data_IF_555525130050
#
_entry.id   IF_555525130050
#
_cell.length_a   1.000
_cell.length_b   1.000
_cell.length_c   1.000
_cell.angle_alpha   90.00
_cell.angle_beta   90.00
_cell.angle_gamma   90.00
#
_symmetry.space_group_name_H-M   'P 1'
#
loop_
_entity.id
_entity.type
_entity.pdbx_description
1 polymer ?
#
# COMPACT_ATOMS: atom_id res chain seq x y z
N UNK A 1 -10.27 3.80 10.61
CA UNK A 1 -9.31 3.88 9.83
C UNK A 1 -9.10 2.53 9.34
N UNK A 2 -9.16 1.57 9.00
CA UNK A 2 -10.49 1.57 7.55
C UNK A 2 -9.60 1.88 6.45
N UNK A 3 -8.65 0.93 6.25
CA UNK A 3 -8.37 0.53 4.83
C UNK A 3 -8.51 -0.59 4.65
N UNK A 4 -9.04 -0.80 3.98
CA UNK A 4 -9.91 -1.80 2.76
C UNK A 4 -8.85 -2.31 1.72
N UNK A 5 -7.86 -3.01 1.68
CA UNK A 5 -7.58 -4.01 0.66
C UNK A 5 -8.17 -4.20 -0.10
N UNK A 6 -8.12 -3.73 -2.00
CA UNK A 6 -9.36 -3.93 -2.92
C UNK A 6 -8.83 -5.37 -3.56
N UNK A 7 -8.25 -6.30 -3.28
CA UNK A 7 -7.73 -7.37 -3.45
C UNK A 7 -8.29 -8.11 -3.16
N UNK A 8 -9.16 -8.43 -1.98
CA UNK A 8 -9.50 -9.20 -0.97
C UNK A 8 -11.28 -9.47 -1.71
N UNK A 9 -12.06 -8.77 -2.20
CA UNK A 9 -13.17 -8.79 -2.72
C UNK A 9 -13.17 -9.38 -3.65
N UNK A 10 -12.61 -9.50 -4.73
CA UNK A 10 -12.86 -10.22 -6.31
C UNK A 10 -12.28 -11.66 -5.94
N UNK A 11 -12.25 -12.07 -4.93
CA UNK A 11 -11.43 -13.70 -4.12
C UNK A 11 -12.77 -14.47 -3.77
N UNK A 12 -13.99 -13.31 -3.57
CA UNK A 12 -15.12 -14.15 -3.03
C UNK A 12 -16.15 -14.62 -3.73
N UNK A 13 -16.36 -13.33 -4.84
CA UNK A 13 -17.20 -13.24 -5.63
C UNK A 13 -17.08 -14.61 -7.10
N UNK A 14 -15.82 -15.27 -7.05
CA UNK A 14 -15.04 -15.97 -7.88
C UNK A 14 -15.50 -17.65 -7.73
N UNK A 15 -15.74 -17.49 -6.26
CA UNK A 15 -15.69 -19.03 -5.40
C UNK A 15 -17.12 -19.07 -5.57
N UNK A 16 -18.22 -18.65 -5.81
CA UNK A 16 -19.19 -18.29 -5.45
C UNK A 16 -20.26 -18.98 -6.86
N UNK A 17 -19.66 -17.98 -7.83
CA UNK A 17 -19.97 -18.58 -9.08
C UNK A 17 -19.76 -20.14 -9.79
N UNK A 18 -18.51 -20.60 -9.01
CA UNK A 18 -18.04 -22.08 -9.33
C UNK A 18 -18.92 -23.34 -8.80
N UNK A 19 -19.42 -22.68 -7.83
CA UNK A 19 -20.83 -23.12 -7.10
C UNK A 19 -21.50 -23.90 -7.96
N UNK A 20 -22.32 -23.10 -8.72
CA UNK A 20 -23.69 -23.08 -8.88
C UNK A 20 -23.85 -23.80 -10.29
N UNK A 21 -22.91 -24.00 -11.01
CA UNK A 21 -22.72 -24.75 -12.33
C UNK A 21 -22.22 -26.63 -11.92
N UNK A 22 -22.00 -26.82 -10.92
CA UNK A 22 -21.59 -28.26 -10.80
C UNK A 22 -22.96 -29.30 -10.62
N UNK A 23 -24.28 -29.09 -10.55
CA UNK A 23 -25.16 -29.83 -10.36
C UNK A 23 -25.99 -30.30 -11.76
N UNK A 24 -25.79 -30.24 -13.14
CA UNK A 24 -26.31 -30.59 -14.13
C UNK A 24 -25.57 -30.84 -15.18
N UNK A 25 -24.27 -30.82 -15.57
CA UNK A 25 -23.43 -30.62 -16.48
C UNK A 25 -23.03 -32.23 -16.91
N UNK A 26 -23.27 -32.39 -18.00
CA UNK A 26 -22.09 -33.59 -18.47
C UNK A 26 -20.74 -34.30 -17.98
N UNK A 27 -20.29 -35.33 -17.40
CA UNK A 27 -18.74 -35.05 -17.20
C UNK A 27 -18.25 -34.30 -18.30
N UNK A 28 -16.82 -33.50 -17.75
CA UNK A 28 -16.87 -33.07 -19.22
C UNK A 28 -15.26 -34.07 -19.33
N UNK A 29 -14.54 -33.91 -20.65
CA UNK A 29 -13.77 -34.93 -21.45
C UNK A 29 -12.38 -35.33 -20.18
N UNK A 30 -12.26 -33.69 -19.23
CA UNK A 30 -11.49 -33.97 -18.46
C UNK A 30 -11.94 -34.32 -17.53
N UNK A 31 -13.32 -34.38 -16.67
CA UNK A 31 -13.18 -35.28 -15.77
C UNK A 31 -13.70 -37.16 -16.33
N UNK A 32 -13.54 -37.28 -17.20
CA UNK A 32 -13.69 -38.96 -17.65
C UNK A 32 -12.09 -39.48 -17.86
N UNK A 33 -11.36 -38.08 -18.38
CA UNK A 33 -9.88 -38.54 -17.89
C UNK A 33 -9.14 -38.35 -17.22
N UNK A 34 -9.69 -37.75 -16.14
CA UNK A 34 -9.42 -37.79 -14.39
C UNK A 34 -9.84 -38.81 -13.44
N UNK A 35 -10.65 -39.26 -13.81
CA UNK A 35 -11.60 -40.48 -13.07
C UNK A 35 -11.26 -41.66 -13.91
N UNK A 36 -10.30 -41.73 -15.15
CA UNK A 36 -9.65 -42.99 -15.80
C UNK A 36 -8.44 -43.37 -15.51
N UNK A 37 -7.48 -41.92 -15.21
CA UNK A 37 -6.10 -41.88 -14.63
C UNK A 37 -6.48 -42.10 -13.17
N UNK A 38 -6.98 -41.87 -12.27
CA UNK A 38 -7.15 -42.15 -10.63
C UNK A 38 -7.37 -43.22 -10.44
N UNK A 39 -8.20 -44.05 -11.31
CA UNK A 39 -9.28 -45.27 -10.85
C UNK A 39 -8.11 -46.02 -11.46
N UNK A 40 -6.91 -46.12 -11.95
CA UNK A 40 -6.03 -47.34 -12.71
C UNK A 40 -4.57 -47.09 -11.93
N UNK A 41 -3.71 -45.70 -11.23
CA UNK A 41 -3.11 -45.32 -10.43
C UNK A 41 -3.16 -46.26 -9.10
N UNK A 42 -2.65 -47.22 -9.13
CA UNK A 42 -2.15 -48.14 -8.09
C UNK A 42 -0.67 -46.87 -7.67
N UNK A 43 -0.98 -46.13 -6.69
CA UNK A 43 -0.35 -45.05 -6.18
C UNK A 43 1.07 -44.81 -7.04
N UNK A 44 1.34 -44.37 -8.78
CA UNK A 44 2.09 -44.23 -9.23
C UNK A 44 3.44 -43.35 -8.72
N UNK A 45 4.51 -44.32 -9.07
CA UNK A 45 5.93 -43.69 -9.03
C UNK A 45 5.99 -41.85 -9.20
N UNK A 46 4.86 -41.43 -10.37
CA UNK A 46 4.87 -40.11 -10.70
C UNK A 46 3.83 -39.11 -9.89
N UNK A 47 3.13 -39.85 -8.94
CA UNK A 47 1.94 -39.14 -8.57
C UNK A 47 2.46 -39.10 -6.75
N UNK A 48 3.59 -39.96 -6.23
CA UNK A 48 4.84 -39.83 -5.42
C UNK A 48 5.54 -38.67 -5.16
N UNK A 49 6.41 -38.69 -6.68
CA UNK A 49 7.08 -37.47 -6.78
C UNK A 49 6.68 -36.15 -7.12
N UNK A 50 5.63 -36.25 -7.52
CA UNK A 50 4.73 -34.60 -7.45
C UNK A 50 4.29 -34.31 -6.57
N UNK A 51 3.97 -35.72 -5.52
CA UNK A 51 3.35 -34.76 -3.62
C UNK A 51 4.55 -34.78 -3.21
N UNK A 52 5.85 -35.49 -3.37
CA UNK A 52 7.09 -35.08 -2.94
C UNK A 52 7.41 -33.31 -3.16
N UNK A 53 7.33 -33.20 -4.39
CA UNK A 53 7.83 -31.76 -5.12
C UNK A 53 6.91 -30.82 -4.08
N UNK A 54 5.23 -30.99 -4.43
CA UNK A 54 4.71 -29.96 -3.40
C UNK A 54 4.99 -30.02 -2.01
N UNK A 55 5.07 -31.38 -1.05
CA UNK A 55 5.56 -31.44 0.27
C UNK A 55 6.78 -30.56 0.64
N UNK A 56 7.85 -31.14 -0.47
CA UNK A 56 9.31 -30.11 -0.31
C UNK A 56 9.07 -28.81 -0.76
N UNK A 57 8.14 -28.41 -1.52
CA UNK A 57 8.43 -26.63 -1.73
C UNK A 57 7.61 -26.09 -0.49
N UNK A 58 6.71 -26.45 0.00
CA UNK A 58 5.66 -26.29 0.85
C UNK A 58 6.68 -25.84 2.23
N UNK A 59 7.33 -26.98 2.70
CA UNK A 59 8.41 -27.30 4.03
C UNK A 59 9.44 -26.15 3.54
N UNK A 60 9.80 -26.02 2.49
CA UNK A 60 11.15 -25.27 2.14
C UNK A 60 10.66 -23.42 2.63
N UNK A 61 9.35 -23.51 1.87
CA UNK A 61 9.17 -21.97 1.85
C UNK A 61 8.78 -21.61 3.34
N UNK A 62 8.05 -22.36 4.20
CA UNK A 62 7.83 -22.41 5.42
C UNK A 62 9.06 -22.12 6.15
N UNK A 63 9.98 -22.77 6.09
CA UNK A 63 11.35 -22.85 6.66
C UNK A 63 12.19 -21.40 6.15
N UNK A 64 11.94 -21.00 5.08
CA UNK A 64 12.66 -19.86 4.70
C UNK A 64 11.59 -18.45 5.70
N UNK A 65 10.69 -18.71 5.02
CA UNK A 65 9.55 -17.79 6.43
C UNK A 65 9.69 -17.79 7.82
N UNK A 66 9.70 -18.86 8.34
CA UNK A 66 9.81 -19.03 9.57
C UNK A 66 11.68 -18.51 10.38
N UNK A 67 12.51 -18.97 9.25
CA UNK A 67 13.89 -18.43 9.24
C UNK A 67 13.84 -16.67 9.45
N UNK A 68 13.50 -16.10 8.43
CA UNK A 68 12.93 -14.96 8.37
C UNK A 68 12.09 -14.12 9.46
N UNK A 69 11.05 -14.90 10.13
CA UNK A 69 10.36 -14.44 11.25
C UNK A 69 11.05 -14.24 12.90
N UNK A 70 11.96 -14.85 12.83
CA UNK A 70 12.99 -15.49 13.43
C UNK A 70 13.86 -14.35 13.56
N UNK A 71 14.85 -14.08 12.86
CA UNK A 71 15.62 -13.00 12.54
C UNK A 71 15.16 -11.32 12.94
N UNK A 72 14.12 -11.51 12.20
CA UNK A 72 13.46 -10.30 12.46
C UNK A 72 13.16 -10.13 14.02
N UNK A 73 12.69 -11.14 14.49
CA UNK A 73 12.12 -10.84 16.36
C UNK A 73 13.02 -10.91 16.84
N UNK A 74 14.96 -11.70 16.64
CA UNK A 74 15.78 -11.53 17.49
C UNK A 74 16.75 -10.80 17.23
N UNK A 75 17.39 -10.10 15.96
CA UNK A 75 18.36 -10.04 15.28
C UNK A 75 18.39 -8.46 14.49
N UNK A 76 17.71 -8.30 14.52
CA UNK A 76 16.87 -7.37 13.26
C UNK A 76 17.37 -5.69 14.41
N UNK A 77 18.23 -5.06 14.81
CA UNK A 77 18.79 -4.02 15.46
C UNK A 77 18.90 -2.71 14.46
N UNK A 78 19.21 -2.83 13.40
CA UNK A 78 19.24 -1.82 12.92
C UNK A 78 18.00 -0.96 12.31
N UNK A 79 17.14 -1.97 12.21
CA UNK A 79 15.60 -1.23 11.81
C UNK A 79 15.61 -0.26 13.06
N UNK A 80 15.72 -0.52 14.20
CA UNK A 80 15.72 0.32 15.61
C UNK A 80 16.53 1.89 15.01
N UNK A 81 17.62 1.66 14.70
CA UNK A 81 18.40 2.92 14.48
C UNK A 81 17.80 3.46 13.16
N UNK A 82 17.18 3.14 12.27
CA UNK A 82 16.56 3.26 10.99
C UNK A 82 15.58 4.30 11.16
N UNK A 83 14.62 3.55 12.12
CA UNK A 83 13.04 3.94 12.85
C UNK A 83 13.43 5.83 13.52
N UNK A 84 14.28 5.84 14.36
CA UNK A 84 14.75 7.32 14.52
C UNK A 84 15.67 7.92 14.06
N UNK A 85 16.40 7.77 12.98
CA UNK A 85 16.86 8.54 12.30
C UNK A 85 15.45 9.03 11.31
N UNK A 86 15.10 8.61 10.76
CA UNK A 86 13.65 8.50 10.03
C UNK A 86 12.57 9.49 10.92
N UNK A 87 12.04 9.59 12.12
CA UNK A 87 11.53 10.73 13.22
C UNK A 87 12.38 11.89 13.16
N UNK A 88 14.01 11.43 12.99
CA UNK A 88 14.42 12.87 13.20
C UNK A 88 15.02 14.19 11.87
N UNK A 89 15.11 13.18 10.56
CA UNK A 89 14.55 14.03 9.77
C UNK A 89 13.37 14.50 9.33
N UNK A 90 11.73 13.75 9.73
CA UNK A 90 10.49 14.29 9.89
C UNK A 90 10.90 15.88 10.71
N UNK A 91 11.51 15.88 11.50
CA UNK A 91 11.34 16.91 12.58
C UNK A 91 12.07 17.81 11.87
N UNK A 92 13.21 17.87 11.11
CA UNK A 92 14.18 18.64 10.73
C UNK A 92 13.20 19.46 9.38
N UNK A 93 12.51 18.46 8.73
CA UNK A 93 11.97 18.94 7.84
C UNK A 93 10.70 20.05 8.26
N UNK A 94 10.13 19.53 8.76
CA UNK A 94 8.98 20.46 9.27
C UNK A 94 9.64 21.63 9.77
N UNK A 95 10.65 21.79 10.87
CA UNK A 95 10.95 22.93 10.94
C UNK A 95 11.77 23.91 10.18
N UNK A 96 12.36 22.77 9.17
CA UNK A 96 12.45 23.88 8.08
C UNK A 96 11.73 24.63 7.13
N UNK A 97 10.32 23.95 7.24
CA UNK A 97 9.30 24.92 6.24
C UNK A 97 8.50 25.56 7.16
N UNK A 98 8.90 25.62 8.27
CA UNK A 98 7.95 26.63 8.76
C UNK A 98 8.77 27.80 9.12
N UNK A 99 10.06 27.86 9.14
CA UNK A 99 10.64 28.84 9.11
C UNK A 99 11.05 29.29 7.85
N UNK A 100 11.22 28.80 6.37
CA UNK A 100 10.67 28.98 5.23
C UNK A 100 9.69 30.02 5.22
N UNK A 101 8.42 29.43 5.59
CA UNK A 101 7.04 29.90 5.73
C UNK A 101 7.03 31.59 6.39
N UNK A 102 7.66 31.28 7.97
CA UNK A 102 7.77 32.39 8.57
C UNK A 102 8.84 33.36 7.90
N UNK A 103 9.90 33.39 7.43
CA UNK A 103 10.59 34.21 6.91
C UNK A 103 10.04 34.65 5.40
N UNK A 104 9.18 33.91 4.85
CA UNK A 104 8.68 34.36 3.40
C UNK A 104 7.09 35.37 3.91
N UNK A 105 6.66 35.45 4.81
CA UNK A 105 5.43 35.90 5.82
C UNK A 105 6.36 37.47 5.93
N UNK A 106 7.19 37.01 6.46
CA UNK A 106 8.30 38.48 7.12
C UNK A 106 8.23 39.82 6.04
N UNK A 107 8.70 39.04 4.56
CA UNK A 107 8.68 40.23 3.15
C UNK A 107 7.68 40.26 2.75
N UNK A 108 6.56 39.59 2.88
CA UNK A 108 5.55 39.99 2.47
C UNK A 108 4.94 40.96 3.45
N UNK A 109 5.38 40.98 5.01
CA UNK A 109 5.18 42.42 5.52
C UNK A 109 6.08 43.61 5.53
N UNK A 110 7.20 43.34 4.68
CA UNK A 110 8.03 44.50 4.52
C UNK A 110 7.16 45.07 3.27
N UNK A 111 6.31 44.38 1.85
CA UNK A 111 6.08 44.66 1.14
C UNK A 111 4.88 45.73 1.60
N UNK A 112 4.20 45.17 2.56
CA UNK A 112 3.26 46.08 3.48
C UNK A 112 3.15 47.63 3.82
N UNK A 113 4.88 47.87 3.93
CA UNK A 113 5.35 48.94 4.51
C UNK A 113 5.28 49.96 3.44
N UNK A 114 5.45 49.36 2.03
CA UNK A 114 5.62 50.16 0.75
C UNK A 114 4.46 50.50 0.21
N UNK A 115 3.08 49.67 0.61
CA UNK A 115 1.82 49.74 0.47
C UNK A 115 1.33 51.30 0.74
N UNK A 116 1.15 52.07 -0.37
CA UNK A 116 0.18 53.08 0.06
C UNK A 116 -1.38 53.28 -0.62
N UNK A 117 -2.19 53.48 0.08
CA UNK A 117 -3.22 53.09 -0.40
C UNK A 117 -4.18 54.09 -0.90
N UNK A 118 -3.42 55.19 -0.95
CA UNK A 118 -3.95 56.66 -1.60
C UNK A 118 -3.81 56.32 -3.16
N UNK A 119 -2.88 56.09 -3.65
CA UNK A 119 -2.25 55.91 -5.04
C UNK A 119 -3.58 54.92 -5.81
N UNK A 120 -4.12 54.52 -4.85
CA UNK A 120 -5.55 53.53 -5.49
C UNK A 120 -6.81 54.21 -6.15
N UNK A 121 -6.84 55.30 -5.61
CA UNK A 121 -7.68 56.05 -5.87
C UNK A 121 -8.46 57.28 -7.00
N UNK A 122 -9.23 56.81 -7.87
CA UNK A 122 -8.82 57.58 -8.79
C UNK A 122 -9.05 59.18 -9.10
N UNK A 123 -8.42 59.53 -10.00
CA UNK A 123 -9.02 61.66 -9.59
C UNK A 123 -10.38 61.47 -9.33
N UNK A 124 -10.90 62.48 -8.15
CA UNK A 124 -11.91 63.14 -8.11
C UNK A 124 -12.71 62.11 -7.26
N UNK A 125 -12.40 60.78 -7.00
CA UNK A 125 -13.35 60.01 -6.22
C UNK A 125 -12.67 59.78 -4.59
N UNK A 126 -13.47 59.48 -3.86
CA UNK A 126 -13.15 59.45 -2.22
C UNK A 126 -12.57 58.31 -2.00
N UNK A 127 -11.68 57.70 -1.44
CA UNK A 127 -10.87 56.86 -1.14
C UNK A 127 -12.10 55.42 -0.49
N UNK A 128 -11.64 54.34 -1.13
CA UNK A 128 -12.55 53.39 -0.88
C UNK A 128 -11.97 52.42 0.31
N UNK A 129 -13.24 52.47 1.79
CA UNK A 129 -12.19 51.97 3.48
C UNK A 129 -11.92 50.39 2.86
N UNK A 130 -12.40 49.75 1.47
CA UNK A 130 -11.99 48.35 1.26
C UNK A 130 -10.36 48.64 1.09
N UNK A 131 -9.39 49.32 0.76
CA UNK A 131 -8.10 49.79 0.95
C UNK A 131 -7.04 50.01 1.66
N UNK A 132 -7.65 49.89 3.09
CA UNK A 132 -7.07 50.32 4.63
C UNK A 132 -6.83 49.29 5.01
N UNK A 133 -5.54 48.78 4.63
CA UNK A 133 -4.83 47.86 5.66
C UNK A 133 -4.25 48.40 6.95
#
# INVERSE_FOLDING_TARGET
FGSSCPWCASSQFVLWAMAAQLEGSKPSFVSRLSTGLFSRLKVGTPLYSLGYGVAGGILLSGLVLAGRTLHVAFFDHDYYKLQSRKRYYEKQLLFTREQEESASAHYIAALASEYDPVATRMPFKPLDPKYRF
#
